data_IF_988180173997
#
_entry.id   IF_988180173997
#
_cell.length_a   1.000
_cell.length_b   1.000
_cell.length_c   1.000
_cell.angle_alpha   90.00
_cell.angle_beta   90.00
_cell.angle_gamma   90.00
#
_symmetry.space_group_name_H-M   'P 1'
#
loop_
_entity.id
_entity.type
_entity.pdbx_description
1 polymer ?
#
# COMPACT_ATOMS: atom_id res chain seq x y z
N UNK A 1 0.19 13.28 10.36
CA UNK A 1 0.48 12.24 9.01
C UNK A 1 -0.22 13.08 8.03
N UNK A 2 0.00 13.00 7.19
CA UNK A 2 -0.96 13.99 5.84
C UNK A 2 -2.09 13.91 5.29
N UNK A 3 -2.75 14.77 5.19
CA UNK A 3 -4.58 14.70 4.87
C UNK A 3 -4.31 14.10 3.08
N UNK A 4 -3.64 14.36 2.80
CA UNK A 4 -3.36 14.63 1.01
C UNK A 4 -3.54 12.68 0.55
N UNK A 5 -3.98 12.68 -0.32
CA UNK A 5 -3.94 11.13 -0.79
C UNK A 5 -1.99 10.58 -1.25
N UNK A 6 -1.45 9.74 -1.19
CA UNK A 6 0.11 9.12 -1.44
C UNK A 6 -0.57 8.76 -2.76
N UNK A 7 -0.87 9.64 -3.87
CA UNK A 7 -1.12 9.46 -5.43
C UNK A 7 0.40 9.87 -6.43
N UNK A 8 1.64 9.39 -5.85
CA UNK A 8 2.56 9.38 -6.46
C UNK A 8 2.72 10.63 -7.58
N UNK A 9 2.20 11.57 -7.53
CA UNK A 9 2.76 12.25 -8.41
C UNK A 9 3.31 13.11 -8.67
N UNK A 10 4.07 14.06 -9.86
CA UNK A 10 4.90 15.05 -9.40
C UNK A 10 4.68 16.16 -8.60
N UNK A 11 5.36 16.41 -7.72
CA UNK A 11 4.44 17.30 -6.56
C UNK A 11 3.91 17.01 -5.58
N UNK A 12 3.47 15.86 -5.37
CA UNK A 12 2.07 15.38 -5.09
C UNK A 12 2.87 14.54 -3.71
N UNK A 13 2.54 13.72 -2.87
CA UNK A 13 2.96 12.58 -2.06
C UNK A 13 3.27 11.51 -2.39
N UNK A 14 4.51 10.64 -2.26
CA UNK A 14 4.54 9.78 -2.18
C UNK A 14 6.37 9.19 -3.42
N UNK A 15 5.90 9.34 -3.97
CA UNK A 15 6.95 9.68 -5.49
C UNK A 15 8.30 9.87 -4.87
N UNK A 16 8.24 11.02 -4.29
CA UNK A 16 9.70 11.66 -3.48
C UNK A 16 9.87 10.97 -1.85
N UNK A 17 9.04 9.76 -1.56
CA UNK A 17 9.06 9.25 -0.23
C UNK A 17 10.85 8.20 -0.61
N UNK A 18 11.13 7.64 0.60
CA UNK A 18 12.00 6.03 0.78
C UNK A 18 10.90 5.17 0.22
N UNK A 19 11.40 4.38 -0.24
CA UNK A 19 10.30 3.44 -0.57
C UNK A 19 11.42 1.74 -0.20
N UNK A 20 11.05 0.78 0.68
CA UNK A 20 11.98 -0.34 0.30
C UNK A 20 11.64 -1.10 0.00
N UNK A 21 11.38 -2.05 -0.81
CA UNK A 21 11.16 -3.51 -1.42
C UNK A 21 11.51 -4.82 -0.15
N UNK A 22 10.90 -5.94 0.18
CA UNK A 22 11.34 -6.82 0.50
C UNK A 22 11.02 -8.15 0.37
N UNK A 23 11.46 -8.94 0.70
CA UNK A 23 11.09 -10.39 0.89
C UNK A 23 10.83 -10.75 -0.95
N UNK A 24 11.28 -10.26 -1.67
CA UNK A 24 11.04 -10.28 -3.26
C UNK A 24 12.33 -10.75 -4.11
N UNK A 25 12.90 -11.61 -3.79
CA UNK A 25 14.36 -12.10 -4.24
C UNK A 25 15.27 -10.87 -4.26
N UNK A 26 15.41 -10.47 -5.61
CA UNK A 26 16.41 -9.74 -5.68
C UNK A 26 15.77 -8.06 -5.56
N UNK A 27 15.01 -8.01 -4.86
CA UNK A 27 14.32 -6.81 -4.13
C UNK A 27 14.37 -5.35 -5.62
N UNK A 28 13.76 -5.50 -6.68
CA UNK A 28 13.19 -4.88 -7.48
C UNK A 28 12.88 -3.71 -7.23
N UNK A 29 13.19 -2.26 -7.21
CA UNK A 29 13.12 -0.86 -6.37
C UNK A 29 11.45 -0.75 -7.17
N UNK A 30 10.58 -0.25 -6.12
CA UNK A 30 9.50 0.11 -6.95
C UNK A 30 9.49 1.37 -7.75
N UNK A 31 8.52 1.19 -8.54
CA UNK A 31 9.10 2.33 -9.42
C UNK A 31 7.78 3.50 -10.00
N UNK A 32 7.92 4.42 -10.01
CA UNK A 32 6.84 5.71 -10.25
C UNK A 32 6.65 5.53 -11.74
N UNK A 33 5.75 5.32 -12.34
CA UNK A 33 5.31 5.00 -13.82
C UNK A 33 4.12 5.45 -14.41
N UNK A 34 3.91 6.00 -15.73
CA UNK A 34 2.64 6.64 -16.39
C UNK A 34 1.90 5.81 -16.23
N UNK A 35 0.26 5.72 -15.72
CA UNK A 35 -0.59 5.12 -15.34
C UNK A 35 -0.91 4.00 -16.39
N UNK A 36 -1.13 2.81 -16.16
CA UNK A 36 -0.97 1.64 -17.80
C UNK A 36 -2.32 2.23 -18.26
N UNK A 37 -3.57 2.45 -17.49
CA UNK A 37 -4.75 2.51 -17.75
C UNK A 37 -5.60 3.80 -17.45
N UNK A 38 -5.32 5.10 -17.82
CA UNK A 38 -6.11 6.25 -17.32
C UNK A 38 -7.48 6.10 -17.34
N UNK A 39 -8.12 5.36 -16.46
CA UNK A 39 -9.67 5.20 -16.92
C UNK A 39 -10.28 4.74 -15.73
N UNK A 40 -12.11 4.91 -15.65
CA UNK A 40 -12.56 4.30 -14.48
C UNK A 40 -12.52 5.94 -13.68
N UNK A 41 -12.04 4.95 -12.10
CA UNK A 41 -12.19 5.45 -10.99
C UNK A 41 -10.88 6.17 -10.61
N UNK A 42 -9.40 5.91 -11.32
CA UNK A 42 -7.81 6.20 -11.74
C UNK A 42 -7.36 6.72 -13.22
N UNK A 43 -7.70 8.12 -13.26
CA UNK A 43 -7.34 9.00 -14.34
C UNK A 43 -5.96 9.93 -14.04
N UNK A 44 -5.44 9.38 -12.60
CA UNK A 44 -3.84 10.02 -12.74
C UNK A 44 -2.73 9.78 -13.45
N UNK A 45 -2.44 10.72 -13.64
CA UNK A 45 -0.80 10.42 -14.74
C UNK A 45 0.23 9.63 -14.26
N UNK A 46 0.90 9.56 -13.02
CA UNK A 46 1.46 8.32 -12.30
C UNK A 46 1.16 7.64 -11.44
N UNK A 47 1.99 6.47 -11.44
CA UNK A 47 1.40 5.43 -10.21
C UNK A 47 2.43 4.43 -9.75
N UNK A 48 2.16 3.93 -8.77
CA UNK A 48 3.42 2.83 -8.28
C UNK A 48 3.25 2.04 -9.19
N UNK A 49 4.43 1.04 -9.33
CA UNK A 49 4.52 -0.14 -9.78
C UNK A 49 5.50 -0.96 -9.09
N UNK A 50 4.96 -2.31 -8.73
CA UNK A 50 5.16 -3.56 -7.92
C UNK A 50 5.63 -4.43 -8.90
N UNK A 51 7.12 -5.11 -9.27
CA UNK A 51 7.21 -6.64 -9.83
C UNK A 51 7.16 -7.37 -8.68
N UNK A 52 6.31 -8.28 -8.25
CA UNK A 52 6.40 -9.38 -7.87
C UNK A 52 7.04 -10.44 -8.25
N UNK A 53 8.01 -11.03 -7.96
CA UNK A 53 9.00 -12.03 -8.58
C UNK A 53 8.54 -13.48 -8.31
N UNK A 54 8.93 -14.39 -9.08
CA UNK A 54 8.02 -15.60 -9.04
C UNK A 54 8.46 -16.60 -8.13
N UNK A 55 10.22 -16.34 -7.59
CA UNK A 55 10.54 -16.61 -6.64
C UNK A 55 10.88 -16.20 -5.29
N UNK A 56 9.82 -14.79 -5.06
CA UNK A 56 9.80 -13.80 -3.93
C UNK A 56 8.39 -14.56 -3.10
N UNK A 57 8.77 -14.14 -1.55
CA UNK A 57 7.54 -14.63 -0.42
C UNK A 57 6.15 -14.39 -0.89
N UNK A 58 5.16 -14.81 -0.80
CA UNK A 58 3.99 -14.68 -0.76
C UNK A 58 3.50 -12.77 -0.12
N UNK A 59 4.24 -12.69 0.87
CA UNK A 59 4.70 -11.84 1.96
C UNK A 59 5.43 -10.76 0.87
N UNK A 60 6.01 -10.89 -0.27
CA UNK A 60 7.11 -9.77 -0.54
C UNK A 60 5.73 -8.68 -1.03
N UNK A 61 6.77 -7.29 -0.44
CA UNK A 61 5.89 -6.18 -0.28
C UNK A 61 7.14 -4.72 -0.23
N UNK A 62 6.30 -3.84 -0.66
CA UNK A 62 7.14 -2.62 -0.12
C UNK A 62 6.97 -1.39 1.36
N UNK A 63 7.75 -1.09 1.25
CA UNK A 63 7.39 -0.21 2.95
C UNK A 63 7.91 1.48 2.86
N UNK A 64 7.46 2.16 3.37
CA UNK A 64 8.08 3.61 3.40
C UNK A 64 8.85 3.86 4.65
N UNK A 65 9.68 4.75 4.25
CA UNK A 65 10.66 4.86 5.05
C UNK A 65 10.12 5.75 6.52
N UNK A 66 10.70 4.86 7.73
CA UNK A 66 10.11 5.27 9.24
C UNK A 66 10.41 6.94 9.64
N UNK A 67 9.31 7.60 10.16
CA UNK A 67 9.41 8.82 10.00
C UNK A 67 9.55 10.25 9.04
N UNK A 68 9.37 9.22 7.74
CA UNK A 68 9.14 10.29 6.23
C UNK A 68 7.77 11.32 5.83
N UNK A 69 8.00 11.44 5.02
CA UNK A 69 6.63 12.57 4.54
C UNK A 69 5.02 11.63 5.60
N UNK A 70 5.24 10.55 5.24
CA UNK A 70 3.85 10.06 5.95
C UNK A 70 3.79 10.96 7.80
N UNK A 71 5.00 10.97 8.08
CA UNK A 71 4.95 11.57 9.77
C UNK A 71 4.75 10.91 10.79
N UNK A 72 4.02 11.23 11.87
CA UNK A 72 3.40 10.44 13.40
C UNK A 72 2.39 10.36 14.11
N UNK A 73 1.57 9.34 13.94
CA UNK A 73 0.32 9.21 13.66
C UNK A 73 -0.24 8.37 14.63
N UNK A 74 -1.26 9.31 15.40
CA UNK A 74 -1.86 7.49 16.20
C UNK A 74 -3.25 7.25 15.51
N UNK A 75 -3.35 5.74 15.72
CA UNK A 75 -4.79 5.39 15.32
C UNK A 75 -6.32 5.84 16.08
N UNK A 76 -6.78 6.41 14.78
CA UNK A 76 -8.00 6.35 15.36
C UNK A 76 -9.19 6.94 14.53
N UNK A 77 -10.60 7.03 15.25
CA UNK A 77 -11.67 6.82 13.97
C UNK A 77 -11.93 7.81 12.60
N UNK A 78 -10.75 8.43 13.12
CA UNK A 78 -10.49 9.70 12.14
C UNK A 78 -9.56 9.28 10.84
N UNK A 79 -8.93 8.00 10.82
CA UNK A 79 -7.71 7.45 10.32
C UNK A 79 -8.03 5.87 9.50
N UNK A 80 -8.61 5.51 10.43
CA UNK A 80 -8.66 3.69 10.54
C UNK A 80 -9.19 3.46 9.14
N UNK A 81 -9.86 4.28 8.47
CA UNK A 81 -9.89 3.26 7.70
C UNK A 81 -9.29 3.87 5.75
N UNK A 82 -8.03 2.79 5.72
CA UNK A 82 -7.63 2.69 4.52
C UNK A 82 -7.56 2.50 3.21
N UNK A 83 -7.81 3.72 1.81
CA UNK A 83 -8.16 2.97 1.15
C UNK A 83 -6.93 3.28 0.21
N UNK A 84 -6.79 2.13 -0.83
CA UNK A 84 -5.94 1.83 -1.99
C UNK A 84 -6.34 1.60 -3.36
N UNK A 85 -5.99 2.06 -4.38
CA UNK A 85 -6.84 1.87 -5.70
C UNK A 85 -5.68 1.03 -6.57
N UNK A 86 -5.86 -0.17 -7.11
CA UNK A 86 -5.01 -1.34 -7.67
C UNK A 86 -5.53 -1.43 -8.93
N UNK A 87 -4.56 -1.36 -9.59
CA UNK A 87 -4.72 -2.42 -10.89
C UNK A 87 -3.83 -3.65 -11.03
N UNK A 88 -4.67 -4.81 -11.07
CA UNK A 88 -4.00 -5.98 -11.19
C UNK A 88 -4.41 -7.09 -12.09
N UNK A 89 -3.93 -7.82 -12.95
CA UNK A 89 -3.83 -9.01 -13.84
C UNK A 89 -4.23 -10.03 -13.34
N UNK A 90 -4.70 -10.31 -12.14
CA UNK A 90 -5.53 -11.38 -11.16
C UNK A 90 -6.12 -11.07 -10.02
N UNK A 91 -6.66 -11.83 -9.60
CA UNK A 91 -7.33 -11.78 -8.23
C UNK A 91 -6.42 -12.42 -6.90
N UNK A 92 -5.87 -11.64 -6.01
CA UNK A 92 -5.45 -12.25 -4.78
C UNK A 92 -5.55 -11.06 -3.77
N UNK A 93 -5.18 -11.80 -2.37
CA UNK A 93 -4.97 -10.75 -1.29
C UNK A 93 -3.69 -9.28 -1.62
N UNK A 94 -4.85 -8.36 -1.06
CA UNK A 94 -4.04 -7.25 -1.05
C UNK A 94 -3.60 -6.83 0.44
N UNK A 95 -2.52 -6.82 0.93
CA UNK A 95 -2.12 -6.57 2.85
C UNK A 95 -1.83 -5.20 2.74
N UNK A 96 -2.33 -4.63 3.89
CA UNK A 96 -1.83 -3.24 4.51
C UNK A 96 -1.29 -3.24 6.20
N UNK A 97 -0.32 -2.68 6.21
CA UNK A 97 0.48 -2.83 7.73
C UNK A 97 0.52 -1.84 8.03
N UNK A 98 0.37 -1.12 9.35
CA UNK A 98 1.14 0.07 9.96
C UNK A 98 1.83 -0.12 11.00
N UNK A 99 2.72 0.35 10.99
CA UNK A 99 4.03 0.26 11.96
C UNK A 99 4.38 1.39 12.78
N UNK A 100 5.06 1.20 14.19
CA UNK A 100 5.91 1.90 14.72
C UNK A 100 7.29 2.47 14.25
N UNK A 101 7.64 3.09 14.95
CA UNK A 101 9.55 3.65 14.19
C UNK A 101 10.31 2.44 15.12
N UNK A 102 10.17 1.72 15.81
CA UNK A 102 10.95 0.47 16.31
C UNK A 102 9.84 -0.85 16.04
N UNK A 103 9.50 -0.91 14.49
CA UNK A 103 8.97 -2.03 13.97
C UNK A 103 7.83 -2.75 14.82
N UNK A 104 7.05 -2.50 15.48
CA UNK A 104 5.95 -3.10 16.32
C UNK A 104 4.70 -2.51 15.68
N UNK A 105 4.00 -3.60 15.46
CA UNK A 105 2.85 -3.42 14.54
C UNK A 105 1.79 -4.08 14.78
N UNK A 106 0.29 -4.09 14.84
CA UNK A 106 -0.80 -5.49 14.65
C UNK A 106 -0.52 -6.04 13.21
N UNK A 107 -0.88 -7.10 13.06
CA UNK A 107 -1.12 -8.24 11.96
C UNK A 107 -1.59 -7.12 10.79
N UNK A 108 -0.57 -7.43 9.69
CA UNK A 108 -1.55 -6.55 8.47
C UNK A 108 -3.26 -7.05 8.51
N UNK A 109 -3.84 -6.30 7.53
CA UNK A 109 -5.27 -7.16 7.10
C UNK A 109 -5.29 -6.89 5.59
N UNK A 110 -6.01 -8.26 5.07
CA UNK A 110 -5.30 -8.55 3.64
C UNK A 110 -7.34 -8.36 3.36
N UNK A 111 -7.17 -7.89 2.14
CA UNK A 111 -8.55 -8.14 0.96
C UNK A 111 -8.00 -8.39 -0.51
N UNK A 112 -8.53 -9.12 -1.03
CA UNK A 112 -8.60 -9.38 -2.46
C UNK A 112 -9.52 -8.68 -2.69
N UNK A 113 -8.66 -8.10 -4.47
CA UNK A 113 -9.27 -7.55 -5.29
C UNK A 113 -10.39 -8.32 -6.00
N UNK A 114 -11.11 -7.95 -6.68
CA UNK A 114 -12.63 -8.57 -6.85
C UNK A 114 -12.39 -8.04 -8.71
N UNK A 115 -11.39 -7.66 -9.40
CA UNK A 115 -11.94 -7.03 -10.83
C UNK A 115 -10.25 -7.63 -11.20
N UNK A 116 -10.39 -7.61 -12.22
CA UNK A 116 -8.80 -7.23 -13.08
C UNK A 116 -8.73 -6.98 -14.63
N UNK A 117 -7.67 -6.23 -14.58
CA UNK A 117 -7.63 -5.58 -15.64
C UNK A 117 -7.78 -4.42 -15.86
N UNK A 118 -8.91 -3.66 -14.74
CA UNK A 118 -9.03 -2.22 -14.52
C UNK A 118 -8.98 -2.07 -13.21
N UNK A 119 -8.95 -0.08 -12.69
CA UNK A 119 -8.74 -0.15 -11.72
C UNK A 119 -9.96 -0.12 -10.60
N UNK A 120 -9.70 -0.61 -9.23
CA UNK A 120 -10.39 -0.94 -8.26
C UNK A 120 -10.32 -0.42 -6.54
N UNK A 121 -10.64 0.49 -6.28
CA UNK A 121 -10.76 0.97 -4.73
C UNK A 121 -11.19 -0.44 -3.43
N UNK A 122 -9.76 -0.54 -2.82
CA UNK A 122 -10.05 -1.44 -2.00
C UNK A 122 -9.82 -0.83 -0.56
N UNK A 123 -10.74 -1.08 0.46
CA UNK A 123 -10.86 -0.56 1.54
C UNK A 123 -10.42 -1.72 2.70
N UNK A 124 -9.50 -0.85 3.61
CA UNK A 124 -9.22 -1.75 4.80
C UNK A 124 -9.36 -1.39 5.99
N UNK A 125 -10.38 -1.88 7.09
CA UNK A 125 -11.04 -1.21 8.03
C UNK A 125 -10.14 -1.44 9.27
N UNK A 126 -9.07 -0.99 9.79
CA UNK A 126 -8.54 -0.79 11.13
C UNK A 126 -8.84 -0.09 12.53
N UNK A 127 -10.19 -0.29 12.31
CA UNK A 127 -10.83 0.64 13.80
C UNK A 127 -10.99 -0.86 14.99
N UNK A 128 -10.85 -1.91 14.47
CA UNK A 128 -10.84 -2.98 15.04
C UNK A 128 -9.53 -2.82 16.39
N UNK A 129 -8.09 -2.62 15.77
CA UNK A 129 -7.50 -2.57 16.07
C UNK A 129 -7.04 -1.15 16.97
N UNK A 130 -8.17 0.08 17.13
CA UNK A 130 -8.41 0.87 18.05
C UNK A 130 -7.92 0.89 19.47
N UNK A 131 -6.60 1.11 20.44
CA UNK A 131 -6.39 1.07 21.54
C UNK A 131 -5.76 -0.31 22.07
N UNK A 132 -5.40 -0.95 21.11
CA UNK A 132 -4.22 -2.25 20.98
C UNK A 132 -2.55 -1.98 20.86
N UNK A 133 -1.95 -2.47 21.67
CA UNK A 133 -0.81 -2.34 21.35
C UNK A 133 -0.02 -2.25 19.81
N UNK A 134 0.83 -1.27 20.03
CA UNK A 134 1.77 -0.90 18.60
C UNK A 134 0.76 0.00 17.63
N UNK A 135 -0.52 0.56 18.35
CA UNK A 135 -1.49 1.15 17.41
C UNK A 135 -1.58 3.11 17.09
N UNK A 136 -0.14 3.55 18.23
CA UNK A 136 0.23 4.82 18.92
C UNK A 136 1.56 5.14 18.31
N UNK A 137 1.87 6.08 17.83
CA UNK A 137 2.91 6.78 17.03
C UNK A 137 3.62 5.83 15.99
N UNK A 138 2.22 6.09 15.36
CA UNK A 138 2.85 5.11 13.80
C UNK A 138 3.37 6.04 13.02
N UNK A 139 4.17 5.37 12.17
CA UNK A 139 5.49 6.32 11.03
C UNK A 139 5.43 5.78 10.00
N UNK A 140 4.87 4.65 9.69
CA UNK A 140 5.27 3.63 8.21
C UNK A 140 4.00 3.09 7.72
N UNK A 141 3.98 3.07 6.52
CA UNK A 141 2.31 2.30 6.07
C UNK A 141 3.38 1.03 4.97
N UNK A 142 2.94 -0.43 5.23
CA UNK A 142 3.44 -1.71 4.24
C UNK A 142 2.22 -1.86 3.33
N UNK A 143 2.70 -1.82 2.41
CA UNK A 143 2.03 -2.47 1.36
C UNK A 143 2.47 -3.93 0.86
N UNK A 144 1.39 -4.65 0.60
CA UNK A 144 1.48 -6.34 -0.07
C UNK A 144 0.84 -6.22 -0.93
N UNK A 145 1.28 -6.10 -2.26
CA UNK A 145 0.01 -5.88 -3.39
C UNK A 145 -0.02 -7.33 -4.12
N UNK A 146 0.54 -8.47 -3.54
CA UNK A 146 0.68 -9.56 -4.25
C UNK A 146 0.65 -10.67 -3.23
N UNK A 147 -0.28 -10.93 -2.23
CA UNK A 147 0.02 -11.53 -0.97
C UNK A 147 -0.40 -13.12 -1.38
N UNK A 148 0.23 -13.82 -2.11
CA UNK A 148 -0.10 -15.27 -2.92
C UNK A 148 1.63 -16.14 -3.13
N UNK A 149 1.27 -17.07 -3.16
CA UNK A 149 2.99 -17.95 -4.26
C UNK A 149 2.60 -17.68 -5.38
N UNK A 150 3.82 -17.45 -6.36
CA UNK A 150 3.63 -17.29 -7.82
C UNK A 150 4.65 -18.46 -8.49
N UNK A 151 4.24 -18.63 -9.76
CA UNK A 151 4.90 -19.86 -10.62
C UNK A 151 5.44 -18.18 -11.87
N UNK A 152 4.93 -17.27 -11.75
CA UNK A 152 5.68 -15.99 -13.02
C UNK A 152 5.74 -14.88 -11.99
N UNK A 153 6.33 -14.21 -12.61
CA UNK A 153 6.78 -12.93 -12.49
C UNK A 153 5.12 -11.68 -12.56
N UNK A 154 4.47 -11.44 -11.42
CA UNK A 154 3.57 -10.42 -11.43
C UNK A 154 3.80 -8.78 -11.24
N UNK A 155 3.46 -8.05 -12.08
CA UNK A 155 3.36 -6.79 -12.00
C UNK A 155 2.02 -5.85 -11.42
N UNK A 156 2.08 -5.52 -10.45
CA UNK A 156 0.93 -4.55 -9.68
C UNK A 156 1.03 -3.08 -9.38
N UNK A 157 0.26 -2.67 -10.29
CA UNK A 157 0.14 -1.52 -10.02
C UNK A 157 -0.95 -1.05 -8.67
N UNK A 158 -0.38 0.33 -7.74
CA UNK A 158 -1.68 1.08 -7.21
C UNK A 158 -1.13 2.26 -7.14
N UNK A 159 -2.37 2.80 -6.48
CA UNK A 159 -2.18 4.64 -6.62
C UNK A 159 -3.12 5.14 -5.40
N UNK A 160 -3.43 5.96 -4.62
CA UNK A 160 -4.05 6.63 -4.28
C UNK A 160 -4.28 6.05 -2.99
N UNK A 161 -3.43 6.14 -1.99
CA UNK A 161 -3.68 5.56 -0.68
C UNK A 161 -4.10 6.81 0.49
N UNK A 162 -5.25 6.16 0.88
CA UNK A 162 -6.05 7.39 1.65
C UNK A 162 -6.00 7.03 3.20
N UNK A 163 -5.91 7.96 4.06
CA UNK A 163 -6.58 7.43 5.34
C UNK A 163 -8.10 8.27 5.55
N UNK A 164 -8.92 7.71 6.16
CA UNK A 164 -10.28 8.31 6.87
C UNK A 164 -11.07 7.72 7.62
N UNK A 165 -12.71 8.02 7.95
CA UNK A 165 -13.35 7.25 8.49
C UNK A 165 -13.93 5.99 8.31
N UNK A 166 -13.74 5.10 9.17
CA UNK A 166 -14.35 3.84 8.86
C UNK A 166 -15.80 4.17 8.67
N UNK A 167 -16.67 3.84 8.05
CA UNK A 167 -18.07 3.23 7.46
C UNK A 167 -19.23 2.36 8.18
#
# INVERSE_FOLDING_TARGET
MTDAPIDFEAGGQGANWGWTVFENVDNPPLEFVANPNPSGINTSTTVAKFTARAAGQPFAGTESVHGGNIGTFDLTNDNALVNIMVYKTKISDVGIKLVTPTGGAQAEIKVANTLVNQWELISFDFSGNIGLGETTGLDQIVVFPDFIGRTADDIIYFDNITFGVPV
#
